data_IF_146318370954
#
_entry.id   IF_146318370954
#
_cell.length_a   1.000
_cell.length_b   1.000
_cell.length_c   1.000
_cell.angle_alpha   90.00
_cell.angle_beta   90.00
_cell.angle_gamma   90.00
#
_symmetry.space_group_name_H-M   'P 1'
#
loop_
_entity.id
_entity.type
_entity.pdbx_description
1 polymer ?
#
# COMPACT_ATOMS: atom_id res chain seq x y z
N UNK A 1 9.56 18.86 -0.50
CA UNK A 1 9.46 17.62 1.00
C UNK A 1 8.78 16.93 0.21
N UNK A 2 9.03 14.87 0.25
CA UNK A 2 8.22 13.98 0.07
C UNK A 2 6.88 13.67 0.74
N UNK A 3 5.93 13.85 0.16
CA UNK A 3 4.63 13.68 1.18
C UNK A 3 4.63 12.23 1.47
N UNK A 4 3.46 11.80 2.89
CA UNK A 4 3.18 10.64 3.09
C UNK A 4 2.85 9.58 2.19
N UNK A 5 1.77 10.13 0.96
CA UNK A 5 1.43 9.32 -0.40
C UNK A 5 2.66 9.27 -1.09
N UNK A 6 3.86 9.72 -1.43
CA UNK A 6 4.93 9.37 -1.96
C UNK A 6 5.51 8.01 -1.10
N UNK A 7 5.63 8.33 -0.48
CA UNK A 7 5.99 7.19 0.68
C UNK A 7 5.49 5.94 0.70
N UNK A 8 3.68 5.65 0.92
CA UNK A 8 2.96 4.85 0.44
C UNK A 8 2.92 3.93 -1.20
N UNK A 9 3.00 4.91 -2.16
CA UNK A 9 3.31 4.89 -3.83
C UNK A 9 4.15 3.93 -3.31
N UNK A 10 5.52 4.69 -3.33
CA UNK A 10 7.25 3.74 -3.13
C UNK A 10 6.82 2.08 -2.51
N UNK A 11 6.24 2.23 -1.19
CA UNK A 11 5.87 0.63 -0.60
C UNK A 11 5.05 0.28 -1.55
N UNK A 12 3.96 0.48 -2.54
CA UNK A 12 2.64 -0.20 -3.03
C UNK A 12 3.79 -0.64 -4.50
N UNK A 13 4.41 0.06 -4.94
CA UNK A 13 4.94 0.02 -6.27
C UNK A 13 6.15 -1.61 -6.15
N UNK A 14 7.08 -1.45 -4.49
CA UNK A 14 8.02 -2.24 -4.06
C UNK A 14 7.05 -3.56 -3.95
N UNK A 15 5.57 -3.92 -3.52
CA UNK A 15 5.13 -4.87 -3.56
C UNK A 15 4.49 -5.58 -5.23
N UNK A 16 4.58 -4.47 -6.13
CA UNK A 16 4.29 -5.03 -6.99
C UNK A 16 5.07 -5.49 -8.08
N UNK A 17 6.52 -4.91 -7.83
CA UNK A 17 7.66 -5.29 -8.34
C UNK A 17 8.25 -6.87 -7.56
N UNK A 18 7.92 -7.14 -6.17
CA UNK A 18 7.94 -8.01 -5.53
C UNK A 18 7.35 -9.15 -5.75
N UNK A 19 6.34 -8.94 -5.99
CA UNK A 19 4.88 -9.90 -6.63
C UNK A 19 4.38 -10.63 -5.43
N UNK A 20 4.66 -9.18 -4.55
CA UNK A 20 4.56 -10.33 -2.89
C UNK A 20 4.34 -9.09 -2.02
N UNK A 21 3.04 -9.23 -1.02
CA UNK A 21 3.25 -8.64 0.07
C UNK A 21 2.91 -9.10 1.41
N UNK A 22 4.03 -8.88 2.58
CA UNK A 22 3.48 -9.53 3.53
C UNK A 22 2.54 -8.99 4.39
N UNK A 23 2.09 -9.59 5.63
CA UNK A 23 1.74 -8.72 6.66
C UNK A 23 1.94 -7.94 7.64
N UNK A 24 3.03 -7.69 7.29
CA UNK A 24 4.03 -6.99 7.70
C UNK A 24 3.74 -5.35 6.86
N UNK A 25 4.26 -5.93 5.60
CA UNK A 25 4.51 -4.86 4.63
C UNK A 25 2.86 -4.38 4.95
N UNK A 26 1.92 -5.06 4.38
CA UNK A 26 0.41 -4.56 4.21
C UNK A 26 -0.40 -3.81 5.53
N UNK A 27 0.38 -3.91 6.53
CA UNK A 27 -0.06 -3.35 7.59
C UNK A 27 0.86 -2.19 7.99
N UNK A 28 1.93 -2.17 7.23
CA UNK A 28 3.17 -0.66 7.33
C UNK A 28 2.45 0.46 6.48
N UNK A 29 1.70 -0.18 5.05
CA UNK A 29 1.02 0.57 4.57
C UNK A 29 -0.43 1.34 4.74
N UNK A 30 -1.04 0.68 6.04
CA UNK A 30 -1.83 1.09 6.24
C UNK A 30 -1.56 2.07 7.91
N UNK A 31 -0.65 1.79 8.11
CA UNK A 31 -0.21 2.44 9.23
C UNK A 31 0.29 3.89 8.80
N UNK A 32 0.70 3.88 7.00
CA UNK A 32 1.49 5.16 6.79
C UNK A 32 0.49 6.25 6.06
N UNK A 33 -0.52 4.97 5.68
CA UNK A 33 -1.70 5.90 5.10
C UNK A 33 -2.53 7.02 6.20
N UNK A 34 -2.66 6.32 7.39
CA UNK A 34 -3.23 6.26 8.58
C UNK A 34 -2.18 7.48 9.35
N UNK A 35 -0.72 7.45 9.21
CA UNK A 35 0.11 8.06 9.94
C UNK A 35 0.16 9.82 10.10
N UNK A 36 -0.62 10.63 8.73
CA UNK A 36 -0.70 12.03 8.66
C UNK A 36 -2.21 12.37 9.65
N UNK A 37 -3.00 11.15 10.14
CA UNK A 37 -4.51 11.41 10.98
C UNK A 37 -5.49 11.89 9.45
N UNK A 38 -5.43 11.86 8.43
CA UNK A 38 -6.31 12.16 7.20
C UNK A 38 -5.87 11.07 6.37
N UNK A 39 -6.63 9.96 6.38
CA UNK A 39 -7.16 9.40 5.37
C UNK A 39 -7.51 10.33 4.00
N UNK A 40 -6.86 10.36 3.29
CA UNK A 40 -7.37 11.45 1.89
C UNK A 40 -8.13 10.20 1.01
N UNK A 41 -8.35 10.84 -0.17
CA UNK A 41 -8.84 10.31 -0.92
C UNK A 41 -7.93 9.48 -1.78
N UNK A 42 -6.67 9.85 -2.10
CA UNK A 42 -5.52 9.57 -2.94
C UNK A 42 -5.43 8.22 -2.08
N UNK A 43 -4.67 8.17 -0.69
CA UNK A 43 -4.65 7.22 0.00
C UNK A 43 -5.63 6.20 0.52
N UNK A 44 -6.92 6.97 0.03
CA UNK A 44 -7.32 5.46 -0.02
C UNK A 44 -7.68 4.66 -1.14
N UNK A 45 -7.54 5.45 -2.35
CA UNK A 45 -7.84 4.65 -3.85
C UNK A 45 -6.22 4.08 -3.68
N UNK A 46 -5.45 3.93 -3.46
CA UNK A 46 -3.70 3.41 -3.26
C UNK A 46 -4.35 2.04 -2.54
N UNK A 47 -4.74 2.55 -1.51
CA UNK A 47 -5.29 0.93 -0.45
C UNK A 47 -6.40 -0.02 -1.29
N UNK A 48 -7.02 0.84 -1.73
CA UNK A 48 -8.10 -0.13 -2.70
C UNK A 48 -7.50 -0.54 -4.25
N UNK A 49 -6.59 0.12 -4.99
CA UNK A 49 -6.10 -0.55 -5.60
C UNK A 49 -4.84 -1.66 -4.97
N UNK A 50 -3.76 -1.38 -4.19
CA UNK A 50 -3.05 -2.48 -3.94
C UNK A 50 -4.05 -3.63 -3.33
N UNK A 51 -5.27 -3.41 -2.60
CA UNK A 51 -6.20 -4.68 -2.66
C UNK A 51 -6.71 -5.34 -3.79
N UNK A 52 -7.09 -4.41 -4.72
CA UNK A 52 -7.56 -4.86 -6.12
C UNK A 52 -6.43 -5.90 -6.32
N UNK A 53 -5.09 -5.07 -6.46
CA UNK A 53 -4.00 -6.66 -7.06
C UNK A 53 -3.37 -7.28 -6.11
N UNK A 54 -4.11 -7.44 -5.19
CA UNK A 54 -4.08 -8.47 -4.46
C UNK A 54 -5.06 -10.25 -5.04
N UNK A 55 -5.95 -8.95 -4.90
CA UNK A 55 -7.72 -9.93 -5.38
C UNK A 55 -7.63 -10.36 -6.86
N UNK A 56 -7.15 -9.51 -8.00
CA UNK A 56 -6.52 -9.95 -9.51
C UNK A 56 -5.37 -10.84 -9.29
N UNK A 57 -4.66 -11.21 -8.41
CA UNK A 57 -3.78 -12.04 -8.49
C UNK A 57 -1.87 -11.51 -8.55
N UNK A 58 -1.61 -10.31 -8.74
CA UNK A 58 -1.09 -10.03 -9.56
C UNK A 58 0.25 -9.44 -7.85
N UNK A 59 -0.34 -9.00 -7.09
CA UNK A 59 0.38 -9.66 -5.47
C UNK A 59 0.05 -10.79 -4.81
N UNK A 60 0.77 -11.23 -4.25
CA UNK A 60 0.67 -12.17 -3.56
C UNK A 60 0.48 -12.23 -1.96
N UNK A 61 -0.51 -12.28 -0.85
CA UNK A 61 -0.90 -11.53 -0.05
C UNK A 61 0.28 -12.73 0.71
N UNK A 62 1.49 -12.72 1.56
CA UNK A 62 2.12 -13.90 2.21
C UNK A 62 1.55 -13.55 3.58
N UNK A 63 1.11 -14.97 4.43
CA UNK A 63 1.42 -14.35 6.22
C UNK A 63 2.46 -13.84 6.60
#
# INVERSE_FOLDING_TARGET
MASESDKLREMINKAIEDGLVTNKEYNQILAQAAADGREDFEERALLANLQEMIANGTVKRTA
#
